data_IF_636860275298
#
_entry.id   IF_636860275298
#
_cell.length_a   1.000
_cell.length_b   1.000
_cell.length_c   1.000
_cell.angle_alpha   90.00
_cell.angle_beta   90.00
_cell.angle_gamma   90.00
#
_symmetry.space_group_name_H-M   'P 1'
#
loop_
_entity.id
_entity.type
_entity.pdbx_description
1 polymer ?
#
# COMPACT_ATOMS: atom_id res chain seq x y z
N UNK A 1 16.00 -25.87 -14.19
CA UNK A 1 16.86 -25.43 -13.32
C UNK A 1 16.93 -24.09 -12.93
N UNK A 2 16.47 -23.46 -11.37
CA UNK A 2 16.75 -22.16 -11.67
C UNK A 2 18.24 -21.92 -10.88
N UNK A 3 19.72 -21.14 -11.69
CA UNK A 3 20.80 -20.84 -11.14
C UNK A 3 20.63 -20.44 -9.82
N UNK A 4 22.15 -20.57 -8.99
CA UNK A 4 22.35 -20.32 -7.74
C UNK A 4 22.51 -18.20 -8.07
N UNK A 5 22.94 -18.04 -9.00
CA UNK A 5 23.16 -16.49 -9.25
C UNK A 5 21.70 -15.91 -9.00
N UNK A 6 20.52 -16.67 -9.71
CA UNK A 6 19.11 -16.02 -10.12
C UNK A 6 18.38 -15.83 -8.63
N UNK A 7 18.84 -17.21 -7.41
CA UNK A 7 18.17 -17.17 -5.83
C UNK A 7 19.18 -16.39 -5.66
N UNK A 8 20.53 -16.10 -5.84
CA UNK A 8 20.80 -14.90 -5.17
C UNK A 8 20.49 -13.58 -4.95
N UNK A 9 20.29 -13.34 -6.35
CA UNK A 9 19.66 -12.07 -6.69
C UNK A 9 18.39 -11.77 -6.23
N UNK A 10 17.28 -13.03 -6.10
CA UNK A 10 15.65 -12.68 -5.81
C UNK A 10 15.90 -12.44 -3.84
N UNK A 11 16.87 -13.29 -3.43
CA UNK A 11 17.27 -13.23 -2.74
C UNK A 11 17.27 -11.94 -1.83
N UNK A 12 18.21 -10.96 -2.34
CA UNK A 12 18.62 -9.71 -2.34
C UNK A 12 17.22 -8.56 -2.53
N UNK A 13 17.06 -9.09 -3.75
CA UNK A 13 15.68 -8.40 -3.74
C UNK A 13 14.24 -8.58 -2.53
N UNK A 14 13.94 -9.79 -2.24
CA UNK A 14 12.96 -9.94 -1.27
C UNK A 14 13.26 -9.44 0.31
N UNK A 15 14.32 -9.12 0.31
CA UNK A 15 15.05 -8.51 1.95
C UNK A 15 14.47 -7.27 1.39
N UNK A 16 14.97 -6.43 0.34
CA UNK A 16 14.57 -4.82 -0.05
C UNK A 16 13.10 -4.89 -0.46
N UNK A 17 12.57 -5.49 -0.48
CA UNK A 17 10.91 -5.43 -0.61
C UNK A 17 10.31 -5.69 1.18
N UNK A 18 11.38 -6.74 1.61
CA UNK A 18 10.37 -6.60 3.14
C UNK A 18 10.81 -5.21 3.53
N UNK A 19 12.25 -4.73 3.71
CA UNK A 19 12.54 -3.96 4.49
C UNK A 19 11.23 -2.33 4.29
N UNK A 20 11.65 -2.46 2.65
CA UNK A 20 10.52 -1.35 2.42
C UNK A 20 9.38 -1.06 2.70
N UNK A 21 8.75 -2.57 2.47
CA UNK A 21 7.36 -2.84 3.49
C UNK A 21 7.14 -2.85 4.45
N UNK A 22 8.22 -2.60 5.58
CA UNK A 22 8.46 -2.81 6.97
C UNK A 22 8.52 -1.25 7.21
N UNK A 23 9.21 -0.58 6.52
CA UNK A 23 9.30 0.76 6.94
C UNK A 23 7.47 1.41 6.07
N UNK A 24 7.10 1.28 5.32
CA UNK A 24 5.59 1.75 5.10
C UNK A 24 4.51 1.23 6.01
N UNK A 25 4.99 -0.15 6.30
CA UNK A 25 3.60 -0.15 7.67
C UNK A 25 4.07 0.30 8.72
N UNK A 26 5.37 0.03 9.07
CA UNK A 26 6.01 0.79 10.78
C UNK A 26 5.33 2.11 10.78
N UNK A 27 5.73 2.93 9.92
CA UNK A 27 5.47 4.79 9.99
C UNK A 27 3.91 4.92 10.02
N UNK A 28 3.64 3.93 9.03
CA UNK A 28 2.01 4.50 8.46
C UNK A 28 1.08 3.57 9.91
N UNK A 29 1.48 3.15 10.45
CA UNK A 29 0.46 2.37 11.45
C UNK A 29 1.11 3.02 13.00
N UNK A 30 2.01 3.30 13.19
CA UNK A 30 2.75 4.62 13.99
C UNK A 30 2.23 5.60 13.72
N UNK A 31 1.95 6.36 12.87
CA UNK A 31 0.96 6.88 12.39
C UNK A 31 -0.37 6.69 13.35
N UNK A 32 -1.36 5.98 12.63
CA UNK A 32 -2.29 5.23 13.18
C UNK A 32 -2.73 5.22 14.40
N UNK A 33 -2.23 4.31 15.36
CA UNK A 33 -1.23 4.75 16.49
C UNK A 33 -1.70 5.72 17.40
N UNK A 34 -1.10 6.72 17.23
CA UNK A 34 -0.80 7.89 17.74
C UNK A 34 -1.67 8.25 18.01
N UNK A 35 -2.94 8.69 16.82
CA UNK A 35 -4.21 9.19 16.62
C UNK A 35 -5.23 8.99 17.45
N UNK A 36 -5.19 7.39 17.50
CA UNK A 36 -6.14 6.91 17.95
C UNK A 36 -5.57 7.30 19.56
N UNK A 37 -4.71 7.07 20.16
CA UNK A 37 -4.76 6.91 21.19
C UNK A 37 -4.25 8.78 22.18
N UNK A 38 -4.09 9.92 21.00
CA UNK A 38 -4.07 11.25 21.20
C UNK A 38 -5.52 11.70 21.59
N UNK A 39 -6.34 11.08 21.26
CA UNK A 39 -7.91 11.65 20.88
C UNK A 39 -8.55 11.08 22.72
N UNK A 40 -7.34 10.44 23.40
CA UNK A 40 -7.84 10.37 25.24
C UNK A 40 -7.18 10.93 26.13
N UNK A 41 -6.00 11.94 25.58
CA UNK A 41 -5.35 12.86 26.28
C UNK A 41 -6.16 14.29 26.30
N UNK A 42 -6.18 14.68 27.73
CA UNK A 42 -7.52 16.47 27.83
C UNK A 42 -6.05 17.30 27.51
N UNK A 43 -4.69 17.47 27.34
CA UNK A 43 -3.94 18.06 27.13
C UNK A 43 -3.78 18.47 25.21
N UNK A 44 -4.62 19.56 24.91
CA UNK A 44 -4.23 20.18 23.69
C UNK A 44 -3.16 20.96 23.45
N UNK A 45 -2.15 20.04 23.70
CA UNK A 45 -0.76 20.01 22.90
C UNK A 45 -0.34 19.40 21.57
N UNK A 46 -0.92 19.68 20.60
CA UNK A 46 -0.19 19.27 19.91
C UNK A 46 1.40 19.17 19.72
N UNK A 47 2.22 18.10 20.04
CA UNK A 47 3.42 18.22 19.73
C UNK A 47 2.90 17.67 17.79
N UNK A 48 4.21 18.93 17.34
CA UNK A 48 4.44 18.84 15.98
C UNK A 48 5.32 17.61 15.54
N UNK A 49 4.47 16.73 16.06
CA UNK A 49 5.58 15.52 16.03
C UNK A 49 4.32 14.28 15.01
N UNK A 50 5.01 14.51 13.66
CA UNK A 50 4.68 13.44 12.37
C UNK A 50 3.66 12.41 12.62
N UNK A 51 2.53 12.47 12.30
CA UNK A 51 1.21 12.30 12.70
C UNK A 51 0.60 11.70 11.19
N UNK A 52 0.25 10.45 11.13
CA UNK A 52 -0.92 9.90 10.13
C UNK A 52 -1.56 9.90 8.73
N UNK A 53 -2.18 8.12 8.81
CA UNK A 53 -2.68 7.96 7.65
C UNK A 53 -3.98 7.97 8.23
N UNK A 54 -5.28 7.55 7.37
CA UNK A 54 -6.66 8.20 6.60
C UNK A 54 -7.70 8.07 7.16
N UNK A 55 -8.48 9.08 8.37
CA UNK A 55 -9.88 8.87 8.38
C UNK A 55 -10.46 10.27 8.42
N UNK A 56 -11.36 10.56 7.10
CA UNK A 56 -11.83 11.76 7.11
C UNK A 56 -13.23 11.72 8.18
N UNK A 57 -13.28 12.59 9.07
CA UNK A 57 -14.41 13.42 9.34
C UNK A 57 -13.58 14.81 10.39
N UNK A 58 -14.25 16.36 10.52
CA UNK A 58 -13.78 16.79 10.98
C UNK A 58 -12.36 17.86 11.59
N UNK A 59 -11.68 18.67 10.73
CA UNK A 59 -11.12 20.01 11.20
C UNK A 59 -10.05 19.88 9.71
N UNK A 60 -10.05 21.11 9.33
CA UNK A 60 -9.31 21.75 8.41
C UNK A 60 -7.59 21.91 8.61
N UNK A 61 -7.43 21.98 9.91
CA UNK A 61 -6.09 21.97 10.28
C UNK A 61 -5.38 20.79 10.42
N UNK A 62 -5.91 19.90 11.04
CA UNK A 62 -5.60 18.32 11.40
C UNK A 62 -5.73 17.45 9.87
N UNK A 63 -5.94 17.73 8.74
CA UNK A 63 -6.26 17.20 7.99
C UNK A 63 -4.54 17.47 6.99
N UNK A 64 -4.11 18.62 7.26
CA UNK A 64 -2.58 18.98 6.61
C UNK A 64 -1.51 18.30 7.05
N UNK A 65 -1.57 18.02 8.21
CA UNK A 65 -0.26 16.93 9.06
C UNK A 65 -0.43 15.32 8.42
N UNK A 66 -1.64 15.27 8.21
CA UNK A 66 -2.04 13.79 7.55
C UNK A 66 -1.03 13.48 6.01
N UNK A 67 -1.34 14.16 5.23
CA UNK A 67 -0.55 14.94 3.96
C UNK A 67 0.69 14.61 4.04
N UNK A 68 1.65 15.22 4.57
CA UNK A 68 2.88 15.22 5.21
C UNK A 68 3.58 13.90 5.51
N UNK A 69 2.80 13.11 6.63
CA UNK A 69 3.54 12.04 6.67
C UNK A 69 3.26 11.17 5.88
N UNK A 70 2.40 10.81 5.33
CA UNK A 70 1.97 9.78 4.07
C UNK A 70 3.34 9.91 2.73
N UNK A 71 3.22 11.40 2.79
CA UNK A 71 4.52 11.64 1.85
C UNK A 71 5.59 11.38 2.42
N UNK A 72 6.42 11.35 3.24
CA UNK A 72 7.46 11.07 3.89
C UNK A 72 7.49 9.48 3.53
N UNK A 73 6.54 8.80 4.33
CA UNK A 73 7.04 7.04 4.30
C UNK A 73 6.80 6.59 3.24
N UNK A 74 6.13 6.80 2.53
CA UNK A 74 5.68 6.63 1.38
C UNK A 74 7.46 6.52 0.19
N UNK A 75 8.11 8.02 0.42
CA UNK A 75 9.72 8.06 0.09
C UNK A 75 10.31 7.30 0.82
N UNK A 76 10.54 7.07 1.76
CA UNK A 76 11.37 6.79 2.31
C UNK A 76 11.61 5.11 2.08
N UNK A 77 10.36 4.23 1.55
CA UNK A 77 10.10 3.12 1.02
C UNK A 77 10.34 3.00 0.03
N UNK A 78 10.05 3.85 -0.56
CA UNK A 78 10.54 3.45 -2.15
C UNK A 78 12.16 3.96 -2.09
N UNK A 79 13.00 5.04 -1.53
CA UNK A 79 14.30 5.23 -1.35
C UNK A 79 15.10 4.11 -0.97
N UNK A 80 14.56 3.17 -0.23
CA UNK A 80 15.20 1.70 0.26
C UNK A 80 15.42 1.10 -0.52
N UNK A 81 14.03 0.56 -1.03
CA UNK A 81 13.46 -0.64 -1.89
C UNK A 81 13.94 -0.05 -3.48
N UNK A 82 13.72 1.18 -3.73
CA UNK A 82 13.62 1.20 -5.51
C UNK A 82 15.31 0.81 -5.98
N UNK A 83 16.37 1.26 -5.66
CA UNK A 83 17.64 1.42 -6.09
C UNK A 83 17.64 -0.37 -6.49
N UNK A 84 17.25 -1.55 -5.78
CA UNK A 84 17.02 -2.43 -5.44
C UNK A 84 16.52 -3.93 -6.35
N UNK A 85 14.90 -3.66 -5.79
CA UNK A 85 13.94 -4.15 -6.34
C UNK A 85 13.03 -3.47 -7.23
N UNK A 86 13.52 -1.95 -7.05
CA UNK A 86 12.18 -1.28 -8.20
C UNK A 86 11.24 -0.76 -7.08
N UNK A 87 11.11 -1.27 -6.10
CA UNK A 87 10.27 -0.71 -4.51
C UNK A 87 8.59 -0.94 -5.26
N UNK A 88 7.87 -2.28 -5.48
CA UNK A 88 6.90 -2.89 -5.99
C UNK A 88 6.08 -2.72 -4.98
N UNK A 89 6.90 -2.88 -3.10
CA UNK A 89 6.40 -2.84 -2.01
C UNK A 89 4.80 -3.39 -1.90
N UNK A 90 4.15 -3.98 -2.91
CA UNK A 90 2.76 -4.27 -3.21
C UNK A 90 2.48 -5.43 -3.77
N UNK A 91 2.12 -6.12 -3.46
CA UNK A 91 1.53 -7.66 -4.54
C UNK A 91 0.74 -7.51 -5.40
N UNK A 92 -0.72 -6.59 -5.40
CA UNK A 92 -0.78 -5.93 -6.61
C UNK A 92 -0.27 -5.31 -7.78
N UNK A 93 0.86 -4.77 -7.26
CA UNK A 93 1.27 -4.14 -8.58
C UNK A 93 2.50 -5.08 -9.00
N UNK A 94 3.24 -6.14 -8.35
CA UNK A 94 4.26 -7.12 -8.43
C UNK A 94 3.11 -8.27 -9.31
N UNK A 95 2.00 -8.64 -9.36
CA UNK A 95 1.47 -9.60 -9.83
C UNK A 95 0.58 -8.80 -11.60
N UNK A 96 0.34 -7.63 -10.92
CA UNK A 96 0.13 -7.34 -12.59
C UNK A 96 0.94 -7.05 -13.35
N UNK A 97 1.97 -6.69 -12.78
CA UNK A 97 3.39 -6.23 -13.65
C UNK A 97 3.97 -8.17 -14.43
N UNK A 98 3.72 -8.69 -13.60
CA UNK A 98 4.00 -10.02 -13.86
C UNK A 98 3.00 -10.44 -15.04
N UNK A 99 1.80 -10.04 -15.02
CA UNK A 99 0.61 -10.52 -15.78
C UNK A 99 1.22 -9.96 -17.61
N UNK A 100 1.90 -8.68 -17.61
CA UNK A 100 2.41 -8.05 -18.75
C UNK A 100 3.46 -8.43 -19.05
N UNK A 101 4.44 -9.50 -17.75
CA UNK A 101 5.86 -9.90 -18.42
C UNK A 101 6.78 -9.46 -17.88
N UNK A 102 6.72 -8.26 -17.18
CA UNK A 102 7.55 -7.27 -16.83
C UNK A 102 8.34 -7.69 -14.99
N UNK A 103 7.53 -8.75 -14.63
CA UNK A 103 8.31 -9.26 -13.66
C UNK A 103 8.40 -11.19 -14.00
N UNK A 104 9.16 -11.45 -13.70
CA UNK A 104 9.04 -13.19 -14.07
C UNK A 104 8.37 -13.99 -12.52
N UNK A 105 7.71 -15.16 -12.81
CA UNK A 105 6.94 -15.65 -11.66
C UNK A 105 7.65 -15.93 -10.65
N UNK A 106 8.93 -16.77 -10.65
CA UNK A 106 9.68 -16.75 -9.43
C UNK A 106 9.75 -15.91 -8.69
N UNK A 107 10.67 -14.37 -9.49
CA UNK A 107 10.90 -12.98 -8.65
C UNK A 107 9.32 -12.81 -7.45
N UNK A 108 8.45 -12.84 -8.70
CA UNK A 108 6.99 -12.40 -8.31
C UNK A 108 6.49 -13.32 -6.46
N UNK A 109 7.24 -14.08 -6.62
CA UNK A 109 6.72 -15.10 -5.64
C UNK A 109 7.91 -14.18 -4.77
N UNK A 110 8.86 -14.37 -4.63
CA UNK A 110 9.79 -13.72 -3.60
C UNK A 110 9.30 -12.16 -3.21
N UNK A 111 9.09 -11.39 -4.15
CA UNK A 111 8.52 -10.22 -3.77
C UNK A 111 7.40 -10.36 -2.84
N UNK A 112 6.59 -11.20 -2.86
CA UNK A 112 5.58 -11.29 -2.38
C UNK A 112 5.80 -11.45 -0.81
N UNK A 113 6.43 -12.82 -1.11
CA UNK A 113 6.77 -13.06 0.30
C UNK A 113 7.66 -12.13 1.32
N UNK A 114 8.36 -11.23 0.76
CA UNK A 114 9.49 -10.26 1.33
C UNK A 114 8.40 -9.03 1.63
N UNK A 115 7.63 -8.81 1.13
CA UNK A 115 6.13 -7.78 1.00
C UNK A 115 5.29 -8.11 2.20
N UNK A 116 5.06 -9.27 2.80
CA UNK A 116 4.31 -9.77 3.54
C UNK A 116 4.94 -9.92 4.77
N UNK A 117 6.12 -10.82 4.66
CA UNK A 117 6.93 -10.57 5.98
C UNK A 117 6.91 -9.33 6.22
N UNK A 118 7.86 -8.32 6.10
CA UNK A 118 7.99 -6.93 6.02
C UNK A 118 6.60 -6.25 6.66
N UNK A 119 6.04 -5.90 6.39
CA UNK A 119 4.54 -6.07 6.76
C UNK A 119 3.98 -6.25 8.18
N UNK A 120 4.18 -7.70 8.29
CA UNK A 120 4.09 -8.31 9.41
C UNK A 120 5.00 -7.69 10.86
N UNK A 121 6.29 -7.52 10.24
CA UNK A 121 7.38 -7.26 11.22
C UNK A 121 6.75 -5.33 11.61
N UNK A 122 6.64 -4.75 10.43
CA UNK A 122 6.33 -3.10 10.72
C UNK A 122 5.27 -3.24 12.04
N UNK A 123 4.08 -3.73 11.54
CA UNK A 123 2.89 -3.92 12.74
C UNK A 123 3.78 -4.88 13.85
N UNK A 124 4.35 -5.71 14.23
CA UNK A 124 4.98 -5.88 15.18
C UNK A 124 5.80 -4.87 15.72
N UNK A 125 6.20 -4.24 15.35
CA UNK A 125 7.20 -3.17 16.08
C UNK A 125 6.41 -2.11 16.37
N UNK A 126 5.11 -1.73 15.80
CA UNK A 126 4.40 -0.89 16.20
C UNK A 126 3.62 -1.18 17.44
N UNK A 127 3.18 -2.36 17.53
CA UNK A 127 2.41 -3.01 18.43
C UNK A 127 3.59 -2.67 19.91
N UNK A 128 4.76 -3.13 19.86
CA UNK A 128 5.14 -3.17 20.69
C UNK A 128 5.96 -1.86 21.37
N UNK A 129 6.11 -0.84 20.61
CA UNK A 129 6.44 0.56 20.95
C UNK A 129 5.55 1.23 21.61
N UNK A 130 3.76 0.98 20.97
CA UNK A 130 2.81 1.53 22.14
C UNK A 130 2.59 0.82 23.00
N UNK A 131 3.23 -0.74 22.89
CA UNK A 131 2.08 -1.75 24.03
C UNK A 131 1.54 -1.05 24.84
N UNK A 132 1.78 -0.21 25.83
CA UNK A 132 1.35 0.77 27.20
C UNK A 132 0.49 1.44 26.88
N UNK A 133 0.56 2.08 25.70
CA UNK A 133 -0.89 2.79 24.92
C UNK A 133 -2.66 2.17 24.57
N UNK A 134 -1.91 1.17 24.11
CA UNK A 134 -3.07 -0.30 23.91
C UNK A 134 -3.28 -0.23 25.29
N UNK A 135 -2.65 -0.94 26.44
CA UNK A 135 -3.01 -1.26 27.31
C UNK A 135 -3.52 -0.36 28.32
N UNK A 136 -3.58 0.76 28.40
CA UNK A 136 -4.35 1.91 28.84
C UNK A 136 -5.59 2.46 28.25
N UNK A 137 -5.36 2.09 26.54
CA UNK A 137 -6.88 2.36 25.71
C UNK A 137 -7.57 1.10 25.93
N UNK A 138 -7.11 0.32 25.97
CA UNK A 138 -8.28 -1.07 25.62
C UNK A 138 -8.25 -2.10 27.35
N UNK A 139 -7.81 -1.57 27.85
CA UNK A 139 -7.53 -2.46 29.52
C UNK A 139 -6.89 -3.50 29.22
N UNK A 140 -5.78 -3.87 28.46
CA UNK A 140 -5.12 -4.64 28.18
C UNK A 140 -6.05 -5.83 27.36
N UNK A 141 -7.10 -5.72 26.97
CA UNK A 141 -8.22 -6.98 26.52
C UNK A 141 -7.71 -7.50 25.29
N UNK A 142 -7.38 -6.24 24.29
CA UNK A 142 -6.89 -6.37 22.88
C UNK A 142 -9.02 -6.68 22.01
N UNK A 143 -9.13 -5.25 22.24
CA UNK A 143 -10.50 -5.43 21.34
C UNK A 143 -9.87 -4.66 20.16
N UNK A 144 -10.79 -6.02 18.86
CA UNK A 144 -10.82 -5.57 17.35
C UNK A 144 -11.54 -4.44 17.40
N UNK A 145 -12.95 -4.33 17.54
CA UNK A 145 -13.91 -3.11 17.46
C UNK A 145 -14.37 -2.91 18.37
N UNK A 146 -15.49 -1.96 18.65
CA UNK A 146 -15.99 -0.59 19.10
C UNK A 146 -15.21 0.35 19.69
N UNK A 147 -16.06 0.87 20.91
CA UNK A 147 -15.25 2.13 21.27
C UNK A 147 -13.82 2.01 21.68
N UNK A 148 -13.59 0.78 21.96
CA UNK A 148 -12.29 0.60 22.22
C UNK A 148 -11.64 -0.38 21.51
N UNK A 149 -12.05 -0.42 20.44
CA UNK A 149 -11.22 -1.60 19.32
C UNK A 149 -10.04 -0.81 18.86
N UNK A 150 -9.03 -1.89 18.24
CA UNK A 150 -7.79 -0.80 18.07
C UNK A 150 -7.45 -1.84 16.67
N UNK A 151 -7.97 -2.55 15.95
CA UNK A 151 -8.25 -3.32 14.81
C UNK A 151 -7.88 -2.70 13.53
N UNK A 152 -8.23 -1.50 13.27
CA UNK A 152 -8.21 -0.41 12.70
C UNK A 152 -6.43 0.59 12.46
N UNK A 153 -5.98 0.31 13.26
CA UNK A 153 -4.54 0.61 13.51
C UNK A 153 -3.72 -0.48 12.20
N UNK A 154 -4.42 -1.28 12.30
CA UNK A 154 -3.14 -2.54 11.59
C UNK A 154 -4.23 -3.65 10.37
N UNK A 155 -5.13 -3.07 10.49
CA UNK A 155 -5.80 -3.77 8.89
C UNK A 155 -6.99 -3.26 8.56
N UNK A 156 -7.30 -3.10 7.42
CA UNK A 156 -8.69 -2.42 7.30
C UNK A 156 -9.90 -3.43 6.87
N UNK A 157 -10.65 -2.55 7.57
CA UNK A 157 -12.43 -2.95 7.74
C UNK A 157 -13.77 -2.17 7.06
N UNK A 158 -14.75 -2.57 6.57
CA UNK A 158 -15.51 -1.98 6.20
C UNK A 158 -16.50 -0.98 6.76
N UNK A 159 -16.16 0.11 5.93
CA UNK A 159 -17.28 0.97 6.94
C UNK A 159 -18.46 0.85 6.89
N UNK A 160 -19.46 1.29 8.73
CA UNK A 160 -20.79 0.43 8.64
C UNK A 160 -22.14 1.03 7.68
N UNK A 161 -22.60 -0.23 7.52
CA UNK A 161 -23.46 -0.28 6.49
C UNK A 161 -23.29 -0.17 5.35
N UNK A 162 -21.96 -0.27 4.78
CA UNK A 162 -21.56 -1.01 3.38
C UNK A 162 -21.14 -1.99 3.59
N UNK A 163 -22.26 -2.57 1.92
CA UNK A 163 -22.30 -3.93 1.75
C UNK A 163 -20.94 -4.46 0.92
N UNK A 164 -19.91 -5.61 1.10
CA UNK A 164 -19.03 -6.05 0.80
C UNK A 164 -18.95 -5.52 -1.02
N UNK A 165 -20.16 -5.91 -1.55
CA UNK A 165 -19.83 -5.77 -2.97
C UNK A 165 -19.44 -4.24 -3.33
N UNK A 166 -19.61 -3.80 -2.90
CA UNK A 166 -19.59 -2.29 -2.82
C UNK A 166 -18.05 -2.49 -2.44
N UNK A 167 -17.37 -2.31 -0.79
CA UNK A 167 -16.15 -2.24 -0.68
C UNK A 167 -15.30 -3.25 -1.83
N UNK A 168 -16.09 -4.53 -2.47
CA UNK A 168 -14.88 -4.90 -3.71
C UNK A 168 -14.57 -3.97 -4.31
N UNK A 169 -15.35 -3.28 -5.07
CA UNK A 169 -16.09 -2.48 -6.44
C UNK A 169 -14.79 -1.17 -5.83
N UNK A 170 -14.97 -0.70 -4.83
CA UNK A 170 -14.14 0.68 -4.95
C UNK A 170 -12.73 0.02 -4.59
N UNK A 171 -11.88 -0.92 -3.99
CA UNK A 171 -10.69 -1.61 -4.05
C UNK A 171 -10.38 -1.63 -5.07
N UNK A 172 -11.17 -2.07 -6.31
CA UNK A 172 -10.56 -2.50 -7.47
C UNK A 172 -10.55 -1.34 -8.21
N UNK A 173 -11.87 -0.34 -8.63
CA UNK A 173 -11.22 0.92 -9.07
C UNK A 173 -10.12 1.46 -8.41
N UNK A 174 -9.86 2.27 -7.24
CA UNK A 174 -8.77 2.93 -6.59
C UNK A 174 -7.49 2.11 -6.85
N UNK A 175 -7.38 0.78 -7.02
CA UNK A 175 -6.52 -0.16 -7.12
C UNK A 175 -6.15 0.01 -8.73
N UNK A 176 -6.95 0.28 -9.57
CA UNK A 176 -6.88 0.24 -11.01
C UNK A 176 -5.98 1.69 -11.43
N UNK A 177 -6.51 2.10 -10.84
CA UNK A 177 -6.32 4.10 -10.99
C UNK A 177 -4.88 3.97 -10.46
N UNK A 178 -4.57 3.51 -9.40
CA UNK A 178 -3.36 3.64 -9.05
C UNK A 178 -2.07 2.83 -9.97
N UNK A 179 -2.39 1.81 -10.29
CA UNK A 179 -1.87 1.21 -11.58
C UNK A 179 -1.57 1.54 -12.55
N UNK A 180 -2.50 2.39 -12.94
CA UNK A 180 -2.47 2.77 -14.55
C UNK A 180 -1.92 4.38 -14.36
N UNK A 181 -1.19 4.93 -13.15
CA UNK A 181 -0.12 5.87 -13.05
C UNK A 181 0.67 5.64 -12.71
N UNK A 182 0.86 4.57 -12.21
CA UNK A 182 2.33 3.60 -12.11
C UNK A 182 3.01 3.81 -13.18
N UNK A 183 2.01 2.99 -14.22
CA UNK A 183 2.39 2.52 -15.11
C UNK A 183 2.51 3.62 -16.19
N UNK A 184 2.38 4.98 -16.20
CA UNK A 184 2.40 6.17 -17.23
C UNK A 184 3.57 7.03 -16.02
N UNK A 185 3.80 7.04 -14.71
CA UNK A 185 5.12 7.36 -14.14
C UNK A 185 6.56 6.58 -14.42
N UNK A 186 6.23 5.52 -15.24
CA UNK A 186 7.32 4.68 -15.65
C UNK A 186 7.96 4.76 -17.01
N UNK A 187 7.42 5.65 -18.07
CA UNK A 187 7.25 5.29 -19.16
C UNK A 187 8.14 6.66 -19.18
N UNK A 188 9.00 5.94 -20.61
CA UNK A 188 10.36 7.11 -20.52
C UNK A 188 9.97 8.47 -21.23
N UNK A 189 8.42 8.44 -22.27
CA UNK A 189 8.10 9.90 -22.64
C UNK A 189 7.07 10.50 -22.35
N UNK A 190 6.59 10.21 -20.43
CA UNK A 190 6.32 10.83 -19.94
C UNK A 190 7.07 11.87 -19.05
N UNK A 191 7.68 13.05 -20.16
CA UNK A 191 8.90 14.11 -19.54
C UNK A 191 7.98 14.96 -18.34
N UNK A 192 7.03 14.68 -17.61
CA UNK A 192 5.90 15.45 -16.73
C UNK A 192 7.45 15.33 -15.30
N UNK A 193 7.77 14.31 -15.21
CA UNK A 193 8.56 13.98 -14.17
C UNK A 193 10.20 13.07 -14.43
N UNK A 194 11.09 13.38 -13.81
CA UNK A 194 12.48 12.94 -13.73
C UNK A 194 12.42 11.79 -12.76
N UNK A 195 13.36 10.99 -12.94
CA UNK A 195 13.50 9.93 -12.00
C UNK A 195 13.99 10.40 -10.43
N UNK A 196 14.37 11.47 -10.31
CA UNK A 196 14.28 12.46 -8.68
C UNK A 196 13.06 12.85 -8.50
N UNK A 197 11.70 12.76 -9.46
CA UNK A 197 10.31 13.37 -8.80
C UNK A 197 9.58 11.95 -9.15
N UNK A 198 9.57 11.20 -9.62
CA UNK A 198 8.89 10.16 -9.98
C UNK A 198 8.06 9.72 -8.09
N UNK A 199 9.05 9.49 -7.58
CA UNK A 199 8.62 8.61 -6.40
C UNK A 199 7.96 9.80 -5.39
N UNK A 200 7.76 11.90 -5.80
CA UNK A 200 7.31 12.34 -5.20
C UNK A 200 5.22 12.00 -6.13
N UNK A 201 5.94 12.31 -7.28
CA UNK A 201 4.52 11.89 -7.88
C UNK A 201 4.09 11.04 -7.52
N UNK A 202 4.42 9.80 -7.21
CA UNK A 202 3.59 8.66 -6.89
C UNK A 202 2.78 8.89 -5.95
N UNK A 203 3.41 9.08 -4.70
CA UNK A 203 3.21 9.57 -3.52
C UNK A 203 1.86 10.70 -3.45
N UNK A 204 1.78 11.45 -4.34
CA UNK A 204 0.77 12.55 -4.41
C UNK A 204 -0.24 12.10 -4.86
N UNK A 205 0.12 11.11 -5.97
CA UNK A 205 -1.24 9.97 -6.70
C UNK A 205 -2.27 9.06 -5.37
N UNK A 206 -1.12 8.44 -4.65
CA UNK A 206 -1.60 7.90 -3.09
C UNK A 206 -2.60 8.84 -2.45
N UNK A 207 -2.13 9.90 -2.10
CA UNK A 207 -3.00 10.75 -1.53
C UNK A 207 -4.33 11.18 -2.07
N UNK A 208 -4.05 11.43 -3.17
CA UNK A 208 -5.11 11.75 -4.08
C UNK A 208 -6.23 10.65 -3.74
N UNK A 209 -6.04 9.91 -4.47
CA UNK A 209 -6.76 8.71 -4.23
C UNK A 209 -7.21 8.06 -2.85
N UNK A 210 -6.70 8.17 -1.80
CA UNK A 210 -6.62 7.69 -0.54
C UNK A 210 -7.59 9.11 0.08
N UNK A 211 -7.37 10.39 -0.15
CA UNK A 211 -8.54 11.24 0.52
C UNK A 211 -10.01 11.18 -0.16
N UNK A 212 -9.92 10.99 -1.73
CA UNK A 212 -11.06 10.51 -2.13
C UNK A 212 -11.82 9.46 -1.82
N UNK A 213 -11.35 8.24 -1.44
CA UNK A 213 -12.04 7.08 -1.67
C UNK A 213 -11.76 6.38 0.09
N UNK A 214 -11.22 6.66 0.78
CA UNK A 214 -11.04 5.79 2.10
C UNK A 214 -12.62 5.54 2.48
N UNK A 215 -13.09 6.14 2.40
CA UNK A 215 -14.39 6.09 3.75
C UNK A 215 -14.98 4.84 3.46
N UNK A 216 -15.09 4.32 2.42
CA UNK A 216 -15.42 2.81 1.94
C UNK A 216 -15.14 1.85 2.93
N UNK A 217 -13.71 1.57 2.98
CA UNK A 217 -12.94 0.10 2.49
C UNK A 217 -11.57 0.91 3.15
N UNK A 218 -11.51 1.90 3.80
CA UNK A 218 -10.04 2.26 4.36
C UNK A 218 -8.71 2.33 3.05
N UNK A 219 -9.28 2.14 2.24
CA UNK A 219 -8.19 2.53 0.65
C UNK A 219 -6.97 1.42 1.01
N UNK A 220 -7.28 0.31 0.68
CA UNK A 220 -6.43 -0.93 1.37
C UNK A 220 -5.16 -1.04 0.42
N UNK A 221 -5.68 -0.70 -1.16
CA UNK A 221 -4.47 -0.78 -2.20
C UNK A 221 -3.45 -1.60 -2.56
N UNK A 222 -3.47 -2.81 -1.40
CA UNK A 222 -1.73 -3.04 -1.46
C UNK A 222 -2.56 -4.12 -0.21
N UNK A 223 -2.51 -5.43 -1.00
CA UNK A 223 -2.74 -6.70 0.04
C UNK A 223 -1.87 -7.27 0.99
N UNK A 224 -0.32 -7.04 0.67
CA UNK A 224 0.46 -6.99 1.81
C UNK A 224 0.51 -5.77 3.31
N UNK A 225 0.03 -4.68 3.06
CA UNK A 225 -0.41 -3.40 3.38
C UNK A 225 -1.76 -4.04 4.78
N UNK A 226 -2.52 -5.14 4.48
CA UNK A 226 -3.70 -5.40 5.20
C UNK A 226 -3.55 -6.36 5.96
N UNK A 227 -2.89 -7.86 5.13
CA UNK A 227 -2.56 -9.21 5.14
C UNK A 227 -1.41 -9.23 6.00
N UNK A 228 -0.58 -8.57 6.01
CA UNK A 228 0.72 -8.54 7.08
C UNK A 228 0.48 -8.63 8.40
N UNK A 229 -0.17 -7.32 8.16
CA UNK A 229 -0.97 -6.61 9.57
C UNK A 229 -1.66 -7.37 10.33
N UNK A 230 -2.53 -8.19 9.30
CA UNK A 230 -4.19 -8.89 9.70
C UNK A 230 -3.07 -10.24 10.63
N UNK A 231 -2.34 -10.88 9.64
CA UNK A 231 -1.64 -12.05 10.31
C UNK A 231 -1.10 -11.42 11.52
N UNK A 232 0.01 -10.78 12.11
CA UNK A 232 0.17 -10.14 13.45
C UNK A 232 -1.10 -10.05 14.42
N UNK A 233 -2.63 -9.06 13.95
CA UNK A 233 -3.30 -9.10 14.74
C UNK A 233 -3.85 -10.40 15.06
N UNK A 234 -3.53 -11.91 14.15
CA UNK A 234 -4.63 -12.78 15.07
C UNK A 234 -3.42 -13.39 15.88
N UNK A 235 -2.32 -12.93 16.36
CA UNK A 235 -1.80 -13.28 17.81
C UNK A 235 -2.03 -12.43 18.66
N UNK A 236 -2.56 -11.11 18.50
CA UNK A 236 -3.33 -10.20 20.03
C UNK A 236 -4.55 -9.88 19.96
N UNK A 237 -5.34 -10.76 18.64
CA UNK A 237 -6.58 -10.58 18.77
C UNK A 237 -7.35 -11.69 19.03
N UNK A 238 -6.61 -13.01 18.02
CA UNK A 238 -7.23 -14.13 18.16
C UNK A 238 -7.24 -14.68 17.02
N UNK A 239 -6.83 -16.07 16.51
CA UNK A 239 -6.46 -16.51 15.35
C UNK A 239 -7.92 -16.23 14.15
N UNK A 240 -8.89 -16.96 14.67
CA UNK A 240 -10.30 -17.31 13.82
C UNK A 240 -10.85 -15.92 13.56
N UNK A 241 -10.88 -14.64 14.65
CA UNK A 241 -11.80 -13.96 14.76
C UNK A 241 -11.19 -12.83 13.60
N UNK A 242 -9.81 -12.54 13.43
CA UNK A 242 -9.39 -11.87 12.54
C UNK A 242 -9.78 -12.03 11.26
N UNK A 243 -9.72 -13.07 10.73
CA UNK A 243 -10.04 -13.23 9.60
C UNK A 243 -12.02 -13.67 9.36
N UNK A 244 -12.21 -13.92 10.22
CA UNK A 244 -14.26 -14.13 10.20
C UNK A 244 -14.41 -13.18 10.34
N UNK A 245 -13.93 -11.75 10.81
CA UNK A 245 -14.62 -10.83 10.73
C UNK A 245 -15.25 -10.23 9.85
N UNK A 246 -16.71 -9.66 9.98
CA UNK A 246 -17.22 -8.90 9.03
C UNK A 246 -17.23 -10.15 7.92
N UNK A 247 -17.91 -11.06 8.11
CA UNK A 247 -17.84 -11.96 6.73
C UNK A 247 -16.85 -12.58 6.20
N UNK A 248 -15.90 -12.57 6.40
CA UNK A 248 -14.70 -13.21 6.06
C UNK A 248 -14.02 -11.97 5.01
N UNK A 249 -14.26 -10.69 5.67
CA UNK A 249 -14.15 -9.19 4.76
C UNK A 249 -12.40 -9.23 4.54
N UNK A 250 -11.50 -9.80 4.77
CA UNK A 250 -10.08 -9.61 4.72
C UNK A 250 -9.87 -10.21 3.47
N UNK A 251 -10.79 -10.97 2.46
CA UNK A 251 -10.52 -11.33 1.10
C UNK A 251 -10.67 -10.31 0.27
N UNK A 252 -10.72 -9.17 0.34
CA UNK A 252 -11.78 -7.91 -0.41
C UNK A 252 -10.35 -6.93 -0.59
N UNK A 253 -9.71 -6.74 0.47
CA UNK A 253 -8.59 -5.92 0.83
C UNK A 253 -7.06 -6.74 -0.29
N UNK A 254 -7.48 -7.99 0.00
CA UNK A 254 -6.44 -8.86 -1.00
C UNK A 254 -6.97 -8.78 -2.96
N UNK A 255 -8.58 -9.21 -2.77
CA UNK A 255 -8.53 -9.40 -4.42
C UNK A 255 -9.16 -8.54 -4.89
N UNK A 256 -9.58 -7.62 -4.34
CA UNK A 256 -9.78 -6.46 -5.33
C UNK A 256 -8.45 -5.21 -5.56
N UNK A 257 -7.65 -5.45 -4.73
CA UNK A 257 -6.29 -4.67 -5.47
C UNK A 257 -5.59 -5.63 -6.25
N UNK A 258 -5.84 -6.78 -6.29
CA UNK A 258 -4.77 -7.77 -7.64
C UNK A 258 -5.68 -7.24 -8.75
N UNK A 259 -7.15 -7.39 -8.27
CA UNK A 259 -8.13 -7.71 -9.97
C UNK A 259 -7.38 -6.35 -10.62
N UNK A 260 -7.86 -5.14 -9.56
CA UNK A 260 -7.59 -3.54 -10.21
C UNK A 260 -6.63 -3.47 -10.65
N UNK A 261 -5.73 -3.46 -9.99
CA UNK A 261 -4.07 -3.44 -10.58
C UNK A 261 -4.25 -3.88 -12.04
N UNK A 262 -4.31 -5.53 -12.24
CA UNK A 262 -4.47 -6.16 -13.20
C UNK A 262 -4.95 -5.10 -14.53
N UNK A 263 -6.82 -4.87 -13.90
CA UNK A 263 -7.00 -4.62 -15.24
C UNK A 263 -6.42 -3.28 -15.33
N UNK A 264 -6.17 -2.07 -14.51
CA UNK A 264 -5.10 -1.06 -14.55
C UNK A 264 -4.14 -1.16 -15.38
N UNK A 265 -3.24 -2.50 -15.38
CA UNK A 265 -1.99 -2.51 -16.14
C UNK A 265 -2.46 -3.13 -17.79
N UNK A 266 -3.36 -3.47 -18.01
CA UNK A 266 -3.60 -3.86 -18.97
C UNK A 266 -4.72 -3.08 -19.82
N UNK A 267 -5.51 -2.44 -19.34
CA UNK A 267 -6.12 -0.65 -19.68
C UNK A 267 -4.81 -0.20 -20.30
N UNK A 268 -3.77 0.10 -19.47
CA UNK A 268 -2.66 1.48 -19.75
C UNK A 268 -1.77 0.28 -21.34
N UNK A 269 -1.83 -0.79 -21.02
CA UNK A 269 -1.23 -1.46 -21.98
C UNK A 269 -1.88 -1.33 -23.79
N UNK A 270 -3.34 -1.36 -23.62
CA UNK A 270 -4.43 -1.07 -24.55
C UNK A 270 -4.06 0.15 -25.27
N UNK A 271 -4.29 1.24 -23.94
CA UNK A 271 -4.22 2.63 -24.66
C UNK A 271 -2.77 2.88 -25.41
N UNK A 272 -1.50 2.13 -24.52
CA UNK A 272 -0.14 2.16 -25.50
C UNK A 272 -0.35 2.01 -26.78
N UNK A 273 -0.58 0.81 -26.82
CA UNK A 273 -0.88 -0.21 -28.28
C UNK A 273 -1.77 1.04 -29.11
N UNK A 274 -2.91 1.57 -28.50
CA UNK A 274 -4.05 2.30 -29.18
C UNK A 274 -2.52 3.31 -30.14
N UNK A 275 -2.47 4.33 -29.30
CA UNK A 275 -1.16 5.52 -29.88
C UNK A 275 -0.30 4.81 -30.22
N UNK A 276 0.45 4.06 -29.89
CA UNK A 276 1.39 3.46 -30.80
C UNK A 276 1.01 3.16 -32.52
N UNK A 277 -0.21 2.60 -32.54
CA UNK A 277 -0.73 2.15 -34.16
C UNK A 277 -1.60 3.42 -34.46
N UNK A 278 -2.47 4.05 -33.90
CA UNK A 278 -3.31 4.76 -34.96
C UNK A 278 -2.98 6.33 -34.32
N UNK A 279 -1.76 6.41 -33.47
CA UNK A 279 -1.71 8.13 -32.55
C UNK A 279 -0.96 8.88 -34.36
N UNK A 280 -0.95 10.19 -33.31
CA UNK A 280 -0.01 11.05 -34.18
C UNK A 280 1.91 11.20 -33.92
N UNK A 281 1.79 10.72 -35.26
CA UNK A 281 3.72 10.44 -35.31
C UNK A 281 4.34 11.07 -34.30
N UNK A 282 4.19 12.24 -34.00
CA UNK A 282 4.83 13.26 -32.96
C UNK A 282 4.67 12.76 -31.75
N UNK A 283 4.07 12.03 -31.44
CA UNK A 283 3.25 11.18 -30.54
C UNK A 283 4.18 9.99 -30.39
N UNK A 284 3.54 8.69 -31.27
CA UNK A 284 4.19 7.60 -31.21
C UNK A 284 6.02 7.10 -31.57
N UNK A 285 6.47 8.27 -32.04
CA UNK A 285 8.44 8.30 -32.00
C UNK A 285 8.76 8.31 -30.56
N UNK A 286 8.02 9.19 -29.69
CA UNK A 286 8.33 9.10 -28.40
C UNK A 286 8.37 7.82 -27.35
N UNK A 287 7.40 7.36 -27.63
CA UNK A 287 6.49 5.71 -27.08
C UNK A 287 7.96 4.41 -27.29
N UNK A 288 8.57 4.02 -26.45
CA UNK A 288 9.56 2.84 -26.69
C UNK A 288 9.06 1.91 -25.87
N UNK A 289 8.72 1.13 -26.85
CA UNK A 289 8.28 -0.50 -26.21
C UNK A 289 9.79 -1.20 -25.74
N UNK A 290 10.19 -1.09 -25.83
CA UNK A 290 11.41 -1.48 -25.74
C UNK A 290 12.33 -1.36 -24.53
N UNK A 291 12.25 0.11 -24.09
CA UNK A 291 13.00 0.87 -22.87
C UNK A 291 12.51 0.45 -22.15
N UNK A 292 10.90 0.51 -22.00
CA UNK A 292 10.06 -0.28 -20.88
C UNK A 292 10.32 -2.03 -20.20
N UNK A 293 11.16 -2.53 -21.30
CA UNK A 293 11.19 -4.16 -21.04
C UNK A 293 13.09 -3.97 -19.92
N UNK A 294 13.48 -2.78 -20.08
CA UNK A 294 14.82 -2.86 -19.58
C UNK A 294 15.08 -2.08 -18.37
N UNK A 295 14.19 -1.07 -17.97
CA UNK A 295 14.23 -0.22 -16.59
C UNK A 295 13.35 -0.60 -15.49
N UNK A 296 13.12 -1.78 -15.48
CA UNK A 296 12.18 -2.05 -13.81
C UNK A 296 12.42 -3.52 -13.70
#
# INVERSE_FOLDING_TARGET
MVSKEKLQKYTVELLSECFGTCILILIGEAALANYKFAQQTSHSTLPITIAFSIGVYAGIVKQIQMIVVIFINFILALMIAGPISGAHINPAVTISLMTVGLVKPLQCMFYIIGQILGAFLGAALVYLVYLNQFNKFDGGIRQMTGPNGTADIFFTMPSDGVPHWNTFLDQLIIAAILMIFIMALTQNFNHMTSEVTKPFAFVLIIIGITCAFSINAGAALNPARDFGPRLFGSFIYGRSDVFSIDNYFFFIPISGPILGAIAGVWIHQGFTYIIKNYGDPRITDRIDLAAIRQKL
#
